data_IF_002685397759
#
_entry.id   IF_002685397759
#
_cell.length_a   1.000
_cell.length_b   1.000
_cell.length_c   1.000
_cell.angle_alpha   90.00
_cell.angle_beta   90.00
_cell.angle_gamma   90.00
#
_symmetry.space_group_name_H-M   'P 1'
#
loop_
_entity.id
_entity.type
_entity.pdbx_description
1 polymer ?
#
# COMPACT_ATOMS: atom_id res chain seq x y z
N UNK A 1 17.44 -32.43 -44.40
CA UNK A 1 18.53 -31.43 -44.29
C UNK A 1 19.24 -30.76 -43.36
N UNK A 2 19.97 -31.13 -42.74
CA UNK A 2 20.50 -30.02 -41.29
C UNK A 2 21.46 -28.76 -41.46
N UNK A 3 21.07 -28.11 -41.28
CA UNK A 3 22.24 -26.77 -41.14
C UNK A 3 22.07 -26.01 -39.92
N UNK A 4 23.36 -26.33 -39.34
CA UNK A 4 23.87 -25.85 -37.80
C UNK A 4 24.80 -25.17 -38.62
N UNK A 5 24.48 -24.11 -37.74
CA UNK A 5 25.49 -22.31 -37.61
C UNK A 5 26.01 -22.30 -36.45
N UNK A 6 27.23 -22.47 -35.98
CA UNK A 6 27.90 -22.41 -34.91
C UNK A 6 28.57 -21.06 -35.57
N UNK A 7 28.12 -19.90 -34.60
CA UNK A 7 29.67 -18.96 -34.38
C UNK A 7 28.67 -18.24 -33.01
N UNK A 8 29.89 -17.77 -32.37
CA UNK A 8 31.45 -17.51 -32.13
C UNK A 8 31.15 -16.88 -30.82
N UNK A 9 32.45 -17.00 -29.81
CA UNK A 9 32.60 -16.93 -28.64
C UNK A 9 33.63 -15.20 -28.88
N UNK A 10 32.94 -14.24 -28.10
CA UNK A 10 34.62 -13.42 -28.00
C UNK A 10 33.58 -12.88 -26.58
N UNK A 11 34.84 -13.00 -25.39
CA UNK A 11 34.83 -12.77 -24.11
C UNK A 11 35.77 -11.60 -24.74
N UNK A 12 35.17 -9.73 -24.22
CA UNK A 12 35.73 -8.83 -24.15
C UNK A 12 36.22 -8.21 -22.42
N UNK A 13 37.04 -8.73 -21.54
CA UNK A 13 37.01 -8.12 -20.58
C UNK A 13 37.95 -6.76 -20.42
N UNK A 14 37.25 -5.96 -19.89
CA UNK A 14 37.86 -4.42 -19.69
C UNK A 14 37.83 -4.13 -18.15
N UNK A 15 39.21 -4.64 -17.66
CA UNK A 15 39.80 -4.10 -16.50
C UNK A 15 39.82 -2.93 -16.49
N UNK A 16 39.21 -1.74 -15.51
CA UNK A 16 39.27 -0.59 -15.39
C UNK A 16 39.51 -0.26 -13.82
N UNK A 17 40.81 -0.09 -13.50
CA UNK A 17 41.82 0.51 -12.35
C UNK A 17 40.95 1.84 -12.33
N UNK A 18 40.10 2.29 -11.02
CA UNK A 18 39.84 3.18 -11.17
C UNK A 18 40.81 3.46 -9.38
N UNK A 19 41.73 4.74 -9.44
CA UNK A 19 42.81 4.96 -8.10
C UNK A 19 42.37 5.90 -7.08
N UNK A 20 41.81 5.26 -6.15
CA UNK A 20 41.66 6.19 -5.24
C UNK A 20 42.41 7.28 -4.71
N UNK A 21 41.72 8.46 -5.04
CA UNK A 21 42.81 9.48 -4.41
C UNK A 21 41.64 9.99 -3.19
N UNK A 22 42.66 9.97 -2.03
CA UNK A 22 42.60 10.14 -1.11
C UNK A 22 42.91 11.65 -0.17
N UNK A 23 41.21 12.76 0.02
CA UNK A 23 41.22 13.92 0.22
C UNK A 23 40.66 13.70 1.41
N UNK A 24 41.22 13.90 2.33
CA UNK A 24 41.01 13.96 4.50
C UNK A 24 40.41 15.47 4.18
N UNK A 25 39.33 15.70 4.69
CA UNK A 25 38.83 16.94 5.13
C UNK A 25 37.56 16.35 6.40
N UNK A 26 37.97 16.94 7.66
CA UNK A 26 37.46 16.88 8.91
C UNK A 26 36.28 17.95 8.88
N UNK A 27 35.40 16.86 9.73
CA UNK A 27 34.19 17.37 9.28
C UNK A 27 32.99 17.02 10.16
N UNK A 28 33.14 16.78 11.40
CA UNK A 28 32.16 15.96 12.36
C UNK A 28 30.48 16.24 12.24
N UNK A 29 29.82 15.21 11.48
CA UNK A 29 28.37 15.37 11.91
C UNK A 29 28.03 14.12 10.96
N UNK A 30 28.13 13.00 12.19
CA UNK A 30 27.30 11.87 11.98
C UNK A 30 25.77 11.72 11.78
N UNK A 31 25.56 12.56 11.08
CA UNK A 31 24.34 12.18 10.33
C UNK A 31 23.80 10.63 10.04
N UNK A 32 23.42 9.45 11.36
CA UNK A 32 22.51 8.54 11.00
C UNK A 32 22.11 8.66 10.15
N UNK A 33 21.76 7.88 8.68
CA UNK A 33 20.73 7.74 7.96
C UNK A 33 19.20 7.26 9.05
N UNK A 34 18.58 8.30 9.20
CA UNK A 34 17.39 8.04 10.10
C UNK A 34 16.84 6.96 9.39
N UNK A 35 16.63 6.06 9.69
CA UNK A 35 15.81 4.92 9.67
C UNK A 35 14.09 5.22 9.68
N UNK A 36 14.36 5.79 7.91
CA UNK A 36 12.62 5.56 7.44
C UNK A 36 11.94 4.31 8.02
N UNK A 37 11.32 4.11 8.46
CA UNK A 37 10.34 3.06 9.16
C UNK A 37 9.69 3.28 7.95
N UNK A 38 9.67 2.11 6.83
CA UNK A 38 8.88 1.36 5.62
C UNK A 38 7.69 1.48 6.30
N UNK A 39 7.14 2.76 6.13
CA UNK A 39 5.79 2.90 6.75
C UNK A 39 4.91 2.04 5.97
N UNK A 40 4.04 0.76 5.94
CA UNK A 40 3.06 0.18 4.99
C UNK A 40 2.15 0.71 4.43
N UNK A 41 2.67 1.46 3.35
CA UNK A 41 1.12 2.37 2.63
C UNK A 41 0.33 0.96 2.07
N UNK A 42 -1.23 1.65 2.50
CA UNK A 42 -1.87 0.74 1.73
C UNK A 42 -2.50 1.63 0.62
N UNK A 43 -3.09 0.95 -0.51
CA UNK A 43 -3.61 1.14 -1.42
C UNK A 43 -4.70 1.95 -1.33
N UNK A 44 -5.54 1.36 -0.36
CA UNK A 44 -6.66 2.08 -0.07
C UNK A 44 -7.02 1.93 1.43
N UNK A 45 -7.50 2.84 2.55
CA UNK A 45 -7.93 2.83 3.45
C UNK A 45 -9.63 3.41 3.53
N UNK A 46 -10.40 2.77 4.04
CA UNK A 46 -11.65 3.04 4.10
C UNK A 46 -12.06 3.17 5.49
N UNK A 47 -11.93 4.51 6.43
CA UNK A 47 -12.13 4.68 7.58
C UNK A 47 -13.83 5.05 8.09
N UNK A 48 -14.35 4.23 9.10
CA UNK A 48 -15.60 4.28 8.79
C UNK A 48 -15.32 5.18 10.96
N UNK A 49 -16.14 6.43 10.77
CA UNK A 49 -15.70 7.49 12.17
C UNK A 49 -17.36 8.16 12.66
N UNK A 50 -17.24 8.45 13.76
CA UNK A 50 -18.28 8.43 14.99
C UNK A 50 -18.22 10.39 15.02
N UNK A 51 -18.90 10.58 15.12
CA UNK A 51 -19.09 12.48 15.50
C UNK A 51 -19.54 12.44 16.54
N UNK A 52 -19.66 11.14 17.16
CA UNK A 52 -20.02 11.15 18.64
C UNK A 52 -22.17 10.27 18.82
N UNK A 53 -22.51 9.74 17.75
CA UNK A 53 -23.54 9.27 17.82
C UNK A 53 -23.01 7.75 17.33
N UNK A 54 -22.34 7.43 17.30
CA UNK A 54 -22.29 5.72 16.76
C UNK A 54 -21.85 6.23 14.88
N UNK A 55 -21.09 4.78 14.17
CA UNK A 55 -20.83 4.84 12.81
C UNK A 55 -21.95 4.71 12.36
N UNK A 56 -21.71 4.94 10.66
CA UNK A 56 -23.34 4.97 10.22
C UNK A 56 -23.03 3.22 9.62
N UNK A 57 -23.23 2.30 10.62
CA UNK A 57 -23.50 1.25 10.46
C UNK A 57 -24.48 -0.04 9.17
N UNK A 58 -25.35 0.77 8.58
CA UNK A 58 -25.99 0.57 7.41
C UNK A 58 -25.22 0.90 6.66
N UNK A 59 -24.37 1.33 5.72
CA UNK A 59 -23.13 1.85 5.29
C UNK A 59 -22.18 0.97 5.19
N UNK A 60 -22.27 0.40 6.30
CA UNK A 60 -20.91 -0.47 6.65
C UNK A 60 -21.17 -2.03 6.37
N UNK A 61 -22.47 -2.08 6.75
CA UNK A 61 -23.01 -3.66 6.05
C UNK A 61 -22.89 -3.62 4.64
N UNK A 62 -23.46 -2.31 3.88
CA UNK A 62 -23.72 -2.59 2.43
C UNK A 62 -22.03 -2.85 1.69
N UNK A 63 -21.15 -2.10 2.55
CA UNK A 63 -19.79 -2.36 2.24
C UNK A 63 -18.61 -3.53 2.69
N UNK A 64 -19.14 -4.29 3.86
CA UNK A 64 -18.96 -6.06 4.05
C UNK A 64 -19.89 -6.83 2.93
N UNK A 65 -20.97 -6.67 2.46
CA UNK A 65 -21.22 -7.42 1.68
C UNK A 65 -20.76 -7.51 0.24
N UNK A 66 -20.65 -5.46 0.07
CA UNK A 66 -19.74 -5.49 -1.47
C UNK A 66 -18.27 -6.60 -1.46
N UNK A 67 -18.03 -6.28 0.05
CA UNK A 67 -16.41 -6.92 -0.51
C UNK A 67 -16.91 -8.77 0.04
N UNK A 68 -17.67 -9.58 0.33
CA UNK A 68 -17.82 -11.07 0.08
C UNK A 68 -18.54 -11.10 -0.54
N UNK A 69 -19.43 -10.73 -1.38
CA UNK A 69 -20.14 -10.85 -2.73
C UNK A 69 -19.03 -10.47 -4.23
N UNK A 70 -18.80 -9.53 -4.33
CA UNK A 70 -18.07 -9.35 -5.34
C UNK A 70 -16.32 -9.34 -5.41
N UNK A 71 -16.14 -9.41 -3.86
CA UNK A 71 -14.43 -9.78 -4.11
C UNK A 71 -14.17 -10.56 -3.20
N UNK A 72 -14.42 -11.76 -2.96
CA UNK A 72 -14.38 -12.76 -1.66
C UNK A 72 -12.78 -13.20 -1.43
N UNK A 73 -11.71 -12.78 -2.46
CA UNK A 73 -10.74 -13.20 -2.36
C UNK A 73 -9.98 -11.89 -1.72
N UNK A 74 -9.98 -10.99 -2.07
CA UNK A 74 -9.33 -9.87 -1.51
C UNK A 74 -8.89 -9.57 -0.15
N UNK A 75 -7.53 -9.36 0.84
CA UNK A 75 -7.15 -9.44 1.46
C UNK A 75 -7.11 -8.16 2.47
N UNK A 76 -7.83 -8.09 3.63
CA UNK A 76 -7.48 -6.54 4.09
C UNK A 76 -7.02 -6.75 5.75
N UNK A 77 -7.00 -5.54 6.39
CA UNK A 77 -6.48 -5.73 7.58
C UNK A 77 -7.81 -4.36 8.42
N UNK A 78 -8.71 -4.87 9.40
CA UNK A 78 -9.90 -4.16 10.04
C UNK A 78 -8.86 -3.90 11.51
N UNK A 79 -9.06 -2.57 11.45
CA UNK A 79 -8.57 -2.08 13.10
C UNK A 79 -8.99 -1.45 13.28
N UNK A 80 -9.88 -1.66 14.49
CA UNK A 80 -10.92 -0.97 15.26
C UNK A 80 -10.04 0.22 16.31
N UNK A 81 -10.49 1.26 16.05
CA UNK A 81 -9.54 2.47 17.05
C UNK A 81 -10.14 3.32 18.11
N UNK A 82 -11.90 3.58 17.68
CA UNK A 82 -12.86 4.05 18.43
C UNK A 82 -13.60 3.67 19.36
N UNK A 83 -14.20 4.27 19.81
CA UNK A 83 -14.97 3.96 21.44
C UNK A 83 -16.00 3.67 20.95
N UNK A 84 -17.04 4.26 19.77
CA UNK A 84 -17.91 4.45 19.38
C UNK A 84 -18.14 2.85 18.44
N UNK A 85 -17.33 2.20 18.04
CA UNK A 85 -17.34 1.54 16.75
C UNK A 85 -16.63 1.41 15.40
N UNK A 86 -15.40 2.73 15.88
CA UNK A 86 -15.10 2.92 14.93
C UNK A 86 -13.45 1.68 14.35
N UNK A 87 -13.92 2.36 12.67
CA UNK A 87 -12.42 1.03 12.47
C UNK A 87 -12.15 1.52 10.81
N UNK A 88 -11.02 1.13 10.49
CA UNK A 88 -10.70 0.80 9.13
C UNK A 88 -10.40 -0.31 8.47
N UNK A 89 -10.98 -0.55 7.39
CA UNK A 89 -10.27 -1.56 6.09
C UNK A 89 -9.22 -1.36 5.55
N UNK A 90 -8.33 -1.94 5.51
CA UNK A 90 -7.02 -1.18 5.46
C UNK A 90 -6.37 -2.23 3.90
N UNK A 91 -6.45 -1.77 2.65
CA UNK A 91 -6.03 -2.98 1.60
C UNK A 91 -4.65 -2.68 0.82
N UNK A 92 -4.07 -3.65 0.76
CA UNK A 92 -2.97 -4.31 0.18
C UNK A 92 -3.28 -3.89 -1.33
N UNK A 93 -4.13 -4.87 -1.66
CA UNK A 93 -4.65 -5.12 -2.91
C UNK A 93 -3.51 -5.53 -4.19
N UNK A 94 -2.65 -6.57 -3.41
CA UNK A 94 -1.85 -6.92 -4.28
C UNK A 94 -2.24 -8.26 -4.89
N UNK A 95 -3.24 -8.72 -4.74
CA UNK A 95 -3.93 -9.45 -5.52
C UNK A 95 -4.82 -9.65 -6.83
N UNK A 96 -4.96 -8.20 -7.01
CA UNK A 96 -6.07 -7.14 -8.07
C UNK A 96 -4.29 -7.25 -8.89
N UNK A 97 -4.86 -6.79 -10.57
CA UNK A 97 -4.11 -6.12 -11.32
C UNK A 97 -4.62 -4.80 -11.56
N UNK A 98 -3.62 -3.53 -11.87
CA UNK A 98 -3.75 -2.42 -11.90
C UNK A 98 -5.13 -1.74 -12.03
N UNK A 99 -5.73 -2.24 -13.27
CA UNK A 99 -7.03 -2.08 -14.01
C UNK A 99 -8.04 -2.22 -12.85
N UNK A 100 -7.97 -3.93 -12.34
CA UNK A 100 -8.80 -4.30 -11.27
C UNK A 100 -9.03 -3.31 -9.72
N UNK A 101 -7.48 -2.77 -9.40
CA UNK A 101 -7.56 -1.98 -8.36
C UNK A 101 -8.28 -0.73 -8.72
N UNK A 102 -8.22 0.20 -9.70
CA UNK A 102 -8.84 1.02 -10.20
C UNK A 102 -10.31 1.18 -10.30
N UNK A 103 -10.89 -0.09 -10.64
CA UNK A 103 -12.32 -0.36 -10.67
C UNK A 103 -12.58 -0.97 -9.19
N UNK A 104 -12.00 -1.71 -8.12
CA UNK A 104 -12.20 -1.62 -6.94
C UNK A 104 -12.55 -0.80 -6.25
N UNK A 105 -11.73 0.58 -6.37
CA UNK A 105 -11.44 1.73 -5.36
C UNK A 105 -13.03 2.91 -6.10
N UNK A 106 -13.11 2.40 -7.79
CA UNK A 106 -14.00 3.77 -7.96
C UNK A 106 -15.70 3.13 -7.60
N UNK A 107 -16.08 1.49 -7.58
CA UNK A 107 -16.83 1.13 -6.79
C UNK A 107 -17.07 1.08 -5.42
N UNK A 108 -16.00 1.13 -4.59
CA UNK A 108 -15.68 1.40 -3.48
C UNK A 108 -16.24 2.57 -3.05
N UNK A 109 -15.85 3.61 -3.62
CA UNK A 109 -15.96 5.42 -3.81
C UNK A 109 -17.79 5.38 -3.99
N UNK A 110 -18.21 5.05 -4.63
CA UNK A 110 -19.38 5.11 -5.19
C UNK A 110 -20.32 4.55 -4.36
N UNK A 111 -19.72 3.49 -3.54
CA UNK A 111 -20.96 2.75 -2.46
C UNK A 111 -21.02 3.43 -1.17
N UNK A 112 -19.78 4.30 -0.96
CA UNK A 112 -19.28 5.17 0.36
C UNK A 112 -19.80 6.01 0.30
N UNK A 113 -19.64 6.80 -0.97
CA UNK A 113 -20.56 8.38 -1.06
C UNK A 113 -21.41 8.91 -0.55
N UNK A 114 -22.26 7.85 -0.33
CA UNK A 114 -23.89 8.50 0.83
C UNK A 114 -23.79 8.58 2.05
N UNK A 115 -22.47 8.60 2.42
CA UNK A 115 -22.27 8.48 3.66
C UNK A 115 -21.23 9.57 4.12
N UNK A 116 -21.66 11.00 4.96
CA UNK A 116 -20.87 11.48 5.95
C UNK A 116 -19.41 11.08 6.70
N UNK A 117 -20.05 9.88 7.19
CA UNK A 117 -18.99 8.84 7.98
C UNK A 117 -17.93 8.17 7.64
N UNK A 118 -17.63 8.42 6.43
CA UNK A 118 -16.30 7.67 5.77
C UNK A 118 -15.42 8.55 5.49
N UNK A 119 -14.07 8.48 5.40
CA UNK A 119 -13.09 8.74 4.91
C UNK A 119 -12.31 7.54 4.20
N UNK A 120 -11.71 7.90 3.00
CA UNK A 120 -11.36 7.02 1.89
C UNK A 120 -9.55 7.51 1.93
N UNK A 121 -9.17 6.82 1.66
CA UNK A 121 -7.19 7.41 1.72
C UNK A 121 -6.56 6.14 1.09
N UNK A 122 -5.98 6.69 -0.44
CA UNK A 122 -5.43 6.34 -1.30
C UNK A 122 -3.48 6.14 -1.11
N UNK A 123 -3.50 4.87 -0.96
CA UNK A 123 -1.65 5.30 -1.20
C UNK A 123 -0.85 5.85 -0.02
N UNK A 124 -1.62 5.59 1.17
CA UNK A 124 -1.99 6.56 2.46
C UNK A 124 -1.15 5.17 3.87
N UNK A 125 0.01 5.54 4.82
CA UNK A 125 0.60 4.75 5.44
C UNK A 125 -0.82 4.80 6.44
N UNK A 126 -0.77 3.96 7.42
CA UNK A 126 -2.30 3.67 8.18
C UNK A 126 -2.76 5.07 9.48
N UNK A 127 -4.08 5.35 9.21
CA UNK A 127 -4.22 6.46 10.04
C UNK A 127 -4.49 6.32 11.36
N UNK A 128 -5.28 5.14 11.89
CA UNK A 128 -5.26 5.12 13.16
C UNK A 128 -4.41 3.52 13.84
N UNK A 129 -4.23 3.67 15.14
CA UNK A 129 -3.55 1.84 15.81
C UNK A 129 -4.70 1.96 16.59
N UNK A 130 -4.79 0.44 16.86
CA UNK A 130 -5.74 -0.72 17.08
C UNK A 130 -6.11 0.09 19.29
N UNK A 131 -7.29 0.08 19.14
CA UNK A 131 -7.90 0.61 20.35
C UNK A 131 -7.37 -0.90 21.33
N UNK A 132 -6.72 -0.52 22.38
CA UNK A 132 -6.35 -1.59 23.07
C UNK A 132 -7.26 -1.80 24.35
#
# INVERSE_FOLDING_TARGET
>A
MIKKVLIGLTFITLLSCFSVNNLKNNGDSKQEPSKDELVDKFKLIVSFFSPGNGIDRKVLNIYVNFLTTSYPKITYEKIKWGREGELDFCFTLNELEEKQINQFISKSEDILSVSSRVHIYKDSPLKHKSYK
#
